data_IF_614029098774
#
_entry.id   IF_614029098774
#
_cell.length_a   1.000
_cell.length_b   1.000
_cell.length_c   1.000
_cell.angle_alpha   90.00
_cell.angle_beta   90.00
_cell.angle_gamma   90.00
#
_symmetry.space_group_name_H-M   'P 1'
#
loop_
_entity.id
_entity.type
_entity.pdbx_description
1 polymer ?
#
# COMPACT_ATOMS: atom_id res chain seq x y z
N UNK A 1 3.35 -12.58 -24.60
CA UNK A 1 4.28 -11.51 -24.03
C UNK A 1 3.48 -10.47 -23.82
N UNK A 2 2.54 -9.74 -23.99
CA UNK A 2 1.79 -8.89 -23.42
C UNK A 2 1.33 -9.30 -22.01
N UNK A 3 0.66 -10.12 -21.69
CA UNK A 3 0.14 -10.57 -20.42
C UNK A 3 1.21 -10.74 -19.08
N UNK A 4 3.03 -10.86 -19.65
CA UNK A 4 3.98 -10.95 -18.60
C UNK A 4 4.33 -9.50 -18.44
N UNK A 5 4.18 -8.27 -19.40
CA UNK A 5 4.29 -7.03 -19.41
C UNK A 5 3.34 -6.22 -18.34
N UNK A 6 1.77 -6.53 -18.42
CA UNK A 6 0.77 -6.63 -17.83
C UNK A 6 1.02 -7.15 -15.90
N UNK A 7 1.52 -8.09 -15.82
CA UNK A 7 2.13 -8.44 -14.60
C UNK A 7 2.89 -8.09 -14.38
N UNK A 8 4.13 -7.63 -14.63
CA UNK A 8 5.41 -6.93 -14.35
C UNK A 8 4.97 -5.32 -13.77
N UNK A 9 4.46 -4.97 -14.34
CA UNK A 9 3.79 -3.46 -14.32
C UNK A 9 2.66 -4.08 -12.94
N UNK A 10 2.03 -4.74 -12.86
CA UNK A 10 0.86 -4.72 -11.57
C UNK A 10 1.90 -4.90 -10.22
N UNK A 11 2.89 -5.63 -10.30
CA UNK A 11 3.70 -5.85 -8.88
C UNK A 11 4.80 -4.78 -8.70
N UNK A 12 4.72 -3.94 -9.80
CA UNK A 12 6.23 -2.99 -9.54
C UNK A 12 5.52 -1.71 -9.20
N UNK A 13 4.32 -1.41 -9.69
CA UNK A 13 3.51 -0.21 -9.12
C UNK A 13 2.76 -0.52 -7.61
N UNK A 14 2.20 -1.49 -7.53
CA UNK A 14 1.98 -1.71 -6.11
C UNK A 14 3.23 -1.69 -4.73
N UNK A 15 4.52 -2.56 -5.18
CA UNK A 15 5.45 -2.11 -4.66
C UNK A 15 5.66 -0.31 -4.13
N UNK A 16 5.83 0.21 -5.01
CA UNK A 16 5.71 1.50 -5.71
C UNK A 16 4.99 2.24 -4.53
N UNK A 17 4.07 1.87 -4.42
CA UNK A 17 2.51 2.61 -4.03
C UNK A 17 3.07 2.13 -2.43
N UNK A 18 3.32 0.93 -2.16
CA UNK A 18 3.67 0.55 -0.89
C UNK A 18 4.95 1.54 -0.03
N UNK A 19 5.85 1.45 -0.72
CA UNK A 19 7.12 2.37 -0.33
C UNK A 19 7.13 3.42 -0.36
N UNK A 20 5.84 4.01 -1.08
CA UNK A 20 5.54 5.23 -0.74
C UNK A 20 4.74 5.87 0.73
N UNK A 21 4.04 4.86 0.71
CA UNK A 21 3.27 4.65 2.20
C UNK A 21 4.09 4.23 3.49
N UNK A 22 5.18 3.93 3.24
CA UNK A 22 6.06 3.99 4.08
C UNK A 22 6.87 4.77 3.99
N UNK A 23 7.09 5.50 3.23
CA UNK A 23 8.02 6.48 3.53
C UNK A 23 7.32 8.02 4.30
N UNK A 24 5.38 7.79 4.67
CA UNK A 24 4.50 8.19 5.20
C UNK A 24 4.42 8.51 6.77
N UNK A 25 4.72 6.95 6.75
CA UNK A 25 5.16 6.23 8.17
C UNK A 25 6.34 7.12 8.64
N UNK A 26 5.54 7.88 9.89
CA UNK A 26 6.80 8.68 10.65
C UNK A 26 7.49 7.47 11.61
N UNK A 27 8.94 8.04 12.19
CA UNK A 27 9.66 7.48 12.95
C UNK A 27 8.85 6.59 13.99
N UNK A 28 8.32 7.22 14.73
CA UNK A 28 7.63 6.51 15.68
C UNK A 28 6.24 5.11 14.95
N UNK A 29 6.21 5.20 13.96
CA UNK A 29 5.34 4.25 13.70
C UNK A 29 6.29 3.32 13.54
N UNK A 30 7.12 2.33 13.68
CA UNK A 30 8.14 1.83 13.21
C UNK A 30 7.62 0.13 12.97
N UNK A 31 6.26 0.08 13.59
CA UNK A 31 5.94 -1.54 13.12
C UNK A 31 4.93 -1.23 11.93
N UNK A 32 4.53 -0.62 12.31
CA UNK A 32 3.41 -0.20 10.65
C UNK A 32 4.66 0.01 9.57
N UNK A 33 6.32 0.98 9.43
CA UNK A 33 7.18 0.94 8.66
C UNK A 33 7.24 -0.56 8.17
N UNK A 34 7.96 -1.57 9.34
CA UNK A 34 8.21 -2.34 8.91
C UNK A 34 7.64 -3.68 8.65
N UNK A 35 6.03 -3.32 8.96
CA UNK A 35 5.21 -4.42 7.99
C UNK A 35 4.93 -3.76 6.48
N UNK A 36 4.88 -2.78 6.45
CA UNK A 36 4.85 -1.99 4.79
C UNK A 36 6.21 -2.52 3.52
N UNK A 37 7.47 -2.60 4.77
CA UNK A 37 9.20 -3.05 4.01
C UNK A 37 8.65 -4.38 3.70
N UNK A 38 7.59 -5.20 4.56
CA UNK A 38 7.71 -6.45 4.66
C UNK A 38 6.54 -6.92 3.38
N UNK A 39 5.57 -5.94 2.93
CA UNK A 39 4.37 -6.32 1.94
C UNK A 39 4.89 -5.89 0.74
N UNK A 40 6.03 -5.12 0.86
CA UNK A 40 6.97 -4.05 -0.47
C UNK A 40 7.68 -5.02 -1.25
N UNK A 41 8.86 -6.28 -0.15
CA UNK A 41 9.00 -7.12 -0.70
C UNK A 41 8.15 -8.33 -1.32
N UNK A 42 7.17 -8.95 -0.87
CA UNK A 42 6.14 -9.52 -0.71
C UNK A 42 5.51 -9.13 -2.16
N UNK A 43 5.17 -8.26 -2.65
CA UNK A 43 5.01 -7.38 -3.83
C UNK A 43 5.88 -7.93 -5.06
N UNK A 44 7.05 -7.67 -4.53
CA UNK A 44 8.15 -7.95 -5.67
C UNK A 44 8.60 -9.12 -6.10
N UNK A 45 8.19 -10.74 -5.00
CA UNK A 45 8.94 -11.73 -4.78
C UNK A 45 7.80 -12.91 -5.25
N UNK A 46 6.38 -12.44 -5.03
CA UNK A 46 5.70 -13.71 -4.71
C UNK A 46 4.76 -13.35 -6.01
N UNK A 47 4.13 -14.80 -6.24
CA UNK A 47 3.11 -14.65 -7.68
C UNK A 47 2.14 -13.54 -7.45
N UNK A 48 1.33 -13.64 -8.68
CA UNK A 48 0.35 -12.29 -8.42
C UNK A 48 -0.77 -12.47 -8.18
N UNK A 49 -0.75 -13.92 -8.18
CA UNK A 49 -2.60 -14.30 -7.14
C UNK A 49 -2.59 -14.07 -5.76
N UNK A 50 -1.62 -13.80 -5.35
CA UNK A 50 -1.13 -13.26 -3.75
C UNK A 50 -1.07 -12.32 -3.74
N UNK A 51 -1.44 -10.86 -4.95
CA UNK A 51 -1.03 -9.67 -4.68
C UNK A 51 -2.25 -9.01 -4.52
N UNK A 52 -3.42 -9.49 -3.92
CA UNK A 52 -4.48 -9.18 -3.66
C UNK A 52 -4.45 -9.22 -2.45
N UNK A 53 -4.12 -9.96 -1.86
CA UNK A 53 -3.83 -10.22 -0.35
C UNK A 53 -2.55 -9.13 0.19
N UNK A 54 -1.40 -9.01 -0.40
CA UNK A 54 -0.56 -8.00 -0.12
C UNK A 54 -1.51 -6.40 -0.35
N UNK A 55 -2.33 -6.02 -1.09
CA UNK A 55 -2.91 -4.80 -1.55
C UNK A 55 -3.87 -4.13 -0.29
N UNK A 56 -4.54 -5.48 0.16
CA UNK A 56 -5.66 -5.88 1.07
C UNK A 56 -4.77 -5.00 2.53
N UNK A 57 -4.09 -5.80 2.64
CA UNK A 57 -2.75 -5.67 3.97
C UNK A 57 -2.34 -4.19 3.60
N UNK A 58 -1.89 -3.82 2.76
CA UNK A 58 -1.06 -2.69 2.67
C UNK A 58 -2.38 -1.43 2.94
N UNK A 59 -3.54 -1.74 2.45
CA UNK A 59 -4.38 -0.75 2.43
C UNK A 59 -4.72 -0.48 4.21
N UNK A 60 -5.03 -1.76 4.74
CA UNK A 60 -5.04 -1.81 6.56
C UNK A 60 -4.25 -0.84 7.30
N UNK A 61 -2.52 -1.31 6.82
CA UNK A 61 -1.43 -0.42 7.48
C UNK A 61 -2.01 1.25 7.20
N UNK A 62 -2.17 1.43 5.86
CA UNK A 62 -2.20 3.06 5.46
C UNK A 62 -3.38 3.49 6.08
N UNK A 63 -4.80 2.43 6.57
CA UNK A 63 -5.79 2.95 7.80
C UNK A 63 -5.38 3.37 9.07
N UNK A 64 -4.50 2.29 9.44
CA UNK A 64 -3.77 2.62 10.93
C UNK A 64 -2.84 3.64 10.64
N UNK A 65 -1.95 3.81 9.85
CA UNK A 65 -1.43 5.02 9.37
C UNK A 65 -2.09 6.31 9.81
N UNK A 66 -3.26 7.05 8.62
CA UNK A 66 -4.17 7.51 9.02
C UNK A 66 -4.99 7.63 10.50
N UNK A 67 -5.22 6.94 10.83
CA UNK A 67 -5.71 6.82 12.14
C UNK A 67 -4.20 7.29 13.24
N UNK A 68 -3.66 7.11 13.44
CA UNK A 68 -2.11 7.45 13.83
C UNK A 68 -2.35 8.97 14.14
N UNK A 69 -1.93 9.37 12.67
CA UNK A 69 -1.89 10.74 12.25
C UNK A 69 -3.23 11.95 12.97
N UNK A 70 -4.65 11.17 13.01
CA UNK A 70 -5.82 11.97 13.32
C UNK A 70 -5.76 11.93 15.18
N UNK A 71 -5.14 10.62 15.75
CA UNK A 71 -4.88 10.59 17.05
C UNK A 71 -4.00 11.54 17.67
N UNK A 72 -3.03 12.22 16.62
CA UNK A 72 -2.31 13.24 17.26
C UNK A 72 -2.44 14.24 16.92
N UNK A 73 -3.50 14.60 15.97
CA UNK A 73 -3.77 15.59 15.61
C UNK A 73 -2.96 16.18 14.23
N UNK A 74 -2.53 15.35 13.83
CA UNK A 74 -1.36 15.47 13.03
C UNK A 74 -2.37 16.00 11.04
N UNK A 75 -2.79 16.40 10.90
CA UNK A 75 -4.04 16.50 9.91
C UNK A 75 -3.25 16.90 8.07
N UNK A 76 -2.03 17.29 8.47
CA UNK A 76 -1.00 17.71 7.40
C UNK A 76 -0.25 15.67 7.63
N UNK A 77 -0.11 15.05 8.46
CA UNK A 77 0.47 13.57 8.25
C UNK A 77 -0.96 12.91 7.60
N UNK A 78 -2.18 13.37 7.90
CA UNK A 78 -3.47 12.32 7.93
C UNK A 78 -3.61 12.79 5.86
N UNK A 79 -3.91 13.82 5.58
CA UNK A 79 -3.50 14.07 4.12
C UNK A 79 -2.94 13.90 3.43
N UNK A 80 -2.22 13.30 3.91
CA UNK A 80 -0.61 12.75 3.14
C UNK A 80 -0.46 11.48 2.36
N UNK A 81 -0.94 10.94 4.12
CA UNK A 81 -0.92 9.37 3.56
C UNK A 81 -2.64 9.08 3.35
N UNK A 82 -3.77 9.53 3.56
CA UNK A 82 -5.25 9.52 2.62
C UNK A 82 -5.06 9.42 1.95
N UNK A 83 -4.24 10.47 1.12
CA UNK A 83 -3.82 10.46 -0.88
C UNK A 83 -2.90 9.35 -1.30
N UNK A 84 -2.22 8.42 -0.30
CA UNK A 84 -1.42 7.62 -1.12
C UNK A 84 -2.52 6.15 -0.79
N UNK A 85 -2.79 6.14 0.26
CA UNK A 85 -4.11 4.98 0.24
C UNK A 85 -5.27 4.97 -0.02
N UNK A 86 -5.48 6.00 -1.18
CA UNK A 86 -6.87 6.33 -1.94
C UNK A 86 -6.10 5.78 -2.94
N UNK A 87 -5.10 6.36 -3.91
CA UNK A 87 -4.49 5.58 -5.26
C UNK A 87 -3.87 4.31 -5.06
N UNK A 88 -3.78 3.85 -3.62
CA UNK A 88 -3.24 2.24 -3.42
C UNK A 88 -4.77 1.43 -3.80
N UNK A 89 -5.99 1.98 -3.28
CA UNK A 89 -7.19 1.36 -3.32
C UNK A 89 -7.58 1.73 -4.77
N UNK A 90 -7.58 2.73 -5.63
CA UNK A 90 -7.92 2.82 -6.75
C UNK A 90 -6.85 2.05 -7.95
N UNK A 91 -5.90 1.82 -7.61
CA UNK A 91 -5.08 1.10 -8.72
C UNK A 91 -5.59 -0.64 -8.25
N UNK A 92 -5.72 -1.05 -6.77
CA UNK A 92 -6.62 -2.49 -6.23
C UNK A 92 -7.30 -2.73 -6.93
N UNK A 93 -8.51 -1.84 -6.87
CA UNK A 93 -9.74 -2.11 -7.91
C UNK A 93 -9.61 -2.13 -8.98
N UNK A 94 -8.76 -1.19 -9.78
CA UNK A 94 -8.15 -1.30 -11.27
C UNK A 94 -7.45 -2.27 -11.68
N UNK A 95 -7.05 -2.47 -11.18
CA UNK A 95 -6.02 -3.91 -11.29
C UNK A 95 -6.63 -5.52 -10.66
N UNK A 96 -7.87 -4.95 -10.40
CA UNK A 96 -8.35 -6.65 -9.74
C UNK A 96 -7.90 -7.01 -8.43
N UNK A 97 -7.22 -6.63 -7.83
CA UNK A 97 -6.75 -6.82 -6.63
C UNK A 97 -7.25 -6.90 -5.21
N UNK A 98 -8.16 -5.86 -5.22
CA UNK A 98 -9.50 -5.64 -4.36
C UNK A 98 -10.75 -4.89 -4.74
N UNK A 99 -11.71 -5.49 -4.03
CA UNK A 99 -13.06 -5.32 -4.72
C UNK A 99 -13.61 -4.15 -3.78
N UNK A 100 -14.66 -3.78 -4.66
CA UNK A 100 -15.40 -2.74 -3.57
C UNK A 100 -16.60 -3.03 -2.90
N UNK A 101 -16.76 -2.77 -1.54
CA UNK A 101 -17.47 -3.67 -0.84
C UNK A 101 -19.42 -3.23 -1.11
#
# INVERSE_FOLDING_TARGET
>A
MATVVTRQYVAGELSQLIAELGTAAQAEETDVARELRGLRRQAETRPLDSLGAVAARALAAGDELCWLSLSRGDAAGFQWQAGIVGRLYEFGVCAGLVYEE
#
